data_IF_419971156145
#
_entry.id   IF_419971156145
#
_cell.length_a   1.000
_cell.length_b   1.000
_cell.length_c   1.000
_cell.angle_alpha   90.00
_cell.angle_beta   90.00
_cell.angle_gamma   90.00
#
_symmetry.space_group_name_H-M   'P 1'
#
loop_
_entity.id
_entity.type
_entity.pdbx_description
1 polymer ?
#
# COMPACT_ATOMS: atom_id res chain seq x y z
N UNK A 1 -41.69 -0.07 3.23
CA UNK A 1 -40.50 0.57 2.18
C UNK A 1 -38.59 0.62 2.56
N UNK A 2 -38.35 0.32 3.76
CA UNK A 2 -36.91 0.26 4.04
C UNK A 2 -36.38 -0.41 4.24
N UNK A 3 -36.75 -1.93 3.55
CA UNK A 3 -35.99 -2.85 3.35
C UNK A 3 -35.41 -2.97 2.28
N UNK A 4 -36.39 -2.47 0.91
CA UNK A 4 -35.74 -2.49 -0.70
C UNK A 4 -34.77 -1.02 -0.91
N UNK A 5 -34.75 -0.16 0.17
CA UNK A 5 -33.60 0.78 -0.01
C UNK A 5 -31.85 0.71 0.27
N UNK A 6 -32.30 -0.35 1.04
CA UNK A 6 -31.04 -1.25 1.82
C UNK A 6 -30.70 -2.11 0.94
N UNK A 7 -31.53 -2.90 -0.03
CA UNK A 7 -30.54 -3.76 -0.98
C UNK A 7 -29.99 -2.88 -2.38
N UNK A 8 -30.97 -1.78 -2.47
CA UNK A 8 -29.99 -0.65 -3.85
C UNK A 8 -28.94 0.01 -3.38
N UNK A 9 -28.63 0.03 -2.15
CA UNK A 9 -27.31 0.27 -1.69
C UNK A 9 -26.19 -0.77 -1.13
N UNK A 10 -26.71 -2.14 -1.25
CA UNK A 10 -25.65 -3.03 -1.22
C UNK A 10 -25.29 -3.27 -2.23
N UNK A 11 -25.80 -3.19 -3.53
CA UNK A 11 -25.56 -3.67 -4.78
C UNK A 11 -24.64 -2.43 -5.31
N UNK A 12 -24.53 -1.39 -5.01
CA UNK A 12 -23.49 -0.18 -5.32
C UNK A 12 -22.28 -0.53 -4.73
N UNK A 13 -21.42 -0.60 -4.03
CA UNK A 13 -20.47 -0.68 -3.50
C UNK A 13 -19.79 -2.11 -2.83
N UNK A 14 -19.03 -2.48 -4.27
CA UNK A 14 -17.85 -2.04 -3.88
C UNK A 14 -17.06 -2.89 -5.46
N UNK A 15 -16.91 -1.59 -6.33
CA UNK A 15 -16.33 -1.70 -7.99
C UNK A 15 -15.16 -0.84 -8.18
N UNK A 16 -15.07 -0.01 -6.79
CA UNK A 16 -14.21 0.88 -6.91
C UNK A 16 -13.15 1.51 -5.92
N UNK A 17 -12.42 -0.06 -5.98
CA UNK A 17 -11.16 -0.18 -5.17
C UNK A 17 -10.07 -0.99 -6.02
N UNK A 18 -9.57 -0.94 -6.99
CA UNK A 18 -8.86 -2.01 -7.46
C UNK A 18 -7.80 -0.81 -8.34
N UNK A 19 -6.70 -1.09 -7.68
CA UNK A 19 -6.05 0.31 -8.01
C UNK A 19 -5.27 -0.31 -9.36
N UNK A 20 -5.92 -0.15 -10.83
CA UNK A 20 -5.22 -0.15 -12.00
C UNK A 20 -3.41 -0.33 -12.10
N UNK A 21 -3.82 -2.06 -12.61
CA UNK A 21 -2.25 -2.42 -12.60
C UNK A 21 -1.92 -1.22 -13.99
N UNK A 22 -0.09 -1.19 -13.46
CA UNK A 22 0.63 -0.48 -14.15
C UNK A 22 0.48 -0.52 -15.66
N UNK A 23 0.86 0.63 -16.45
CA UNK A 23 0.51 0.73 -17.74
C UNK A 23 1.39 0.31 -18.28
N UNK A 24 2.98 0.59 -17.91
CA UNK A 24 4.48 -0.04 -18.77
C UNK A 24 4.93 -0.41 -17.40
N UNK A 25 6.23 -1.86 -18.08
CA UNK A 25 6.58 -1.94 -16.97
C UNK A 25 7.55 -0.89 -16.22
N UNK A 26 8.13 0.12 -16.75
CA UNK A 26 8.61 1.20 -15.93
C UNK A 26 7.73 1.95 -14.35
N UNK A 27 6.56 1.68 -14.67
CA UNK A 27 5.64 2.26 -13.91
C UNK A 27 6.05 1.52 -12.25
N UNK A 28 6.37 0.42 -12.37
CA UNK A 28 6.61 -0.67 -11.04
C UNK A 28 8.09 -1.73 -11.61
N UNK A 29 9.44 -0.85 -11.01
CA UNK A 29 10.57 -1.40 -10.86
C UNK A 29 11.31 -1.18 -9.58
N UNK A 30 12.16 -2.13 -9.33
CA UNK A 30 13.01 -2.28 -8.16
C UNK A 30 14.24 -0.67 -8.13
N UNK A 31 14.12 -0.22 -7.00
CA UNK A 31 15.00 0.77 -6.77
C UNK A 31 16.47 0.14 -6.94
N UNK A 32 17.13 1.00 -7.54
CA UNK A 32 18.78 1.07 -8.49
C UNK A 32 19.03 2.25 -7.55
N UNK A 33 20.55 1.32 -7.70
CA UNK A 33 21.85 1.84 -6.50
C UNK A 33 21.39 3.44 -7.30
N UNK A 34 21.69 4.03 -5.90
CA UNK A 34 21.77 5.59 -5.96
C UNK A 34 20.68 6.47 -5.84
N UNK A 35 19.17 5.78 -6.21
CA UNK A 35 17.94 6.45 -6.50
C UNK A 35 17.58 6.24 -5.10
N UNK A 36 16.42 7.77 -4.57
CA UNK A 36 16.10 8.29 -3.64
C UNK A 36 14.60 7.30 -3.50
N UNK A 37 14.44 6.85 -1.90
CA UNK A 37 13.70 5.72 -1.74
C UNK A 37 12.20 7.12 -2.10
N UNK A 38 11.24 6.27 -2.17
CA UNK A 38 9.69 7.14 -2.11
C UNK A 38 9.14 7.84 -1.23
N UNK A 39 8.75 9.02 -1.14
CA UNK A 39 8.17 9.43 -0.15
C UNK A 39 6.71 9.47 0.24
N UNK A 40 6.44 9.08 1.34
CA UNK A 40 5.15 9.28 2.08
C UNK A 40 4.45 7.33 2.19
N UNK A 41 5.76 6.53 2.36
CA UNK A 41 5.68 4.87 2.74
C UNK A 41 5.12 5.10 4.45
N UNK A 42 4.00 4.39 4.24
CA UNK A 42 4.07 3.71 6.01
C UNK A 42 3.41 2.17 5.41
N UNK A 43 3.71 1.81 6.76
CA UNK A 43 3.41 0.34 7.05
C UNK A 43 2.91 0.06 8.59
N UNK A 44 2.54 -1.09 8.40
CA UNK A 44 2.26 -1.67 9.91
C UNK A 44 3.50 -2.28 10.51
N UNK A 45 3.39 -1.73 11.93
CA UNK A 45 4.68 -2.57 12.77
C UNK A 45 3.60 -3.87 12.88
N UNK A 46 4.89 -4.55 13.93
CA UNK A 46 3.91 -5.83 14.82
C UNK A 46 3.05 -5.82 15.21
N UNK A 47 2.67 -4.65 16.16
CA UNK A 47 1.56 -4.37 16.96
C UNK A 47 0.25 -3.56 16.16
N UNK A 48 0.10 -3.93 14.71
CA UNK A 48 -0.82 -3.42 13.60
C UNK A 48 -1.15 -1.91 13.89
N UNK A 49 0.21 -1.18 14.70
CA UNK A 49 -0.17 0.42 14.71
C UNK A 49 0.99 0.80 13.23
N UNK A 50 0.19 2.09 12.86
CA UNK A 50 0.60 2.71 11.50
C UNK A 50 2.23 3.16 11.57
N UNK A 51 3.37 2.68 10.77
CA UNK A 51 4.90 3.41 11.11
C UNK A 51 5.39 4.20 9.80
N UNK A 52 5.61 5.22 10.50
CA UNK A 52 6.21 6.05 9.11
C UNK A 52 7.66 5.64 8.61
N UNK A 53 7.46 4.70 7.45
CA UNK A 53 8.68 3.99 7.21
C UNK A 53 9.75 4.76 5.95
N UNK A 54 9.10 5.82 5.50
CA UNK A 54 9.86 6.80 5.17
C UNK A 54 10.64 7.97 5.72
N UNK A 55 10.22 8.25 7.28
CA UNK A 55 10.68 8.99 8.19
C UNK A 55 11.97 8.52 8.77
N UNK A 56 11.72 7.02 9.04
CA UNK A 56 12.63 5.53 9.28
C UNK A 56 13.79 5.51 8.81
N UNK A 57 13.55 5.04 7.18
CA UNK A 57 14.50 4.81 6.46
C UNK A 57 15.77 6.17 6.06
N UNK A 58 14.91 7.48 6.35
CA UNK A 58 15.82 8.84 6.76
C UNK A 58 16.51 8.68 7.45
N UNK A 59 16.49 8.51 8.97
CA UNK A 59 17.31 8.77 10.07
C UNK A 59 18.17 7.83 9.87
N UNK A 60 18.35 6.71 9.43
CA UNK A 60 19.43 6.05 9.35
C UNK A 60 20.03 5.24 8.45
N UNK A 61 21.24 4.61 7.78
CA UNK A 61 21.32 3.68 7.06
C UNK A 61 20.57 2.24 7.47
N UNK A 62 19.67 1.83 6.41
CA UNK A 62 18.73 0.73 6.57
C UNK A 62 18.90 -0.38 5.53
N UNK A 63 19.10 -1.70 6.02
CA UNK A 63 18.98 -2.58 5.18
C UNK A 63 17.34 -3.24 5.17
N UNK A 64 16.99 -2.76 4.44
CA UNK A 64 15.12 -3.30 3.65
C UNK A 64 15.22 -4.82 3.16
N UNK A 65 13.98 -5.39 3.54
CA UNK A 65 14.21 -6.94 3.76
C UNK A 65 12.80 -6.85 2.65
N UNK A 66 12.21 -7.49 2.06
CA UNK A 66 10.83 -7.48 1.45
C UNK A 66 10.70 -9.11 1.45
N UNK A 67 9.77 -9.30 2.19
CA UNK A 67 9.53 -11.17 2.43
C UNK A 67 8.42 -11.09 1.98
N UNK A 68 7.75 -12.12 1.57
CA UNK A 68 6.20 -12.76 0.98
C UNK A 68 6.21 -14.34 1.89
N UNK A 69 5.19 -14.16 2.77
CA UNK A 69 4.88 -15.09 3.59
C UNK A 69 5.01 -14.99 5.01
N UNK A 70 3.80 -15.51 5.52
CA UNK A 70 4.13 -15.71 6.97
C UNK A 70 4.57 -16.68 8.04
N UNK A 71 5.90 -16.50 8.56
CA UNK A 71 6.13 -17.56 9.19
C UNK A 71 5.38 -18.57 10.22
#
# INVERSE_FOLDING_TARGET
MARTLCFLWLVLTPVLAWADPPSEPQDICALMTGEQVPSGLTALDSSGEPFDLSAALQSQPTLLIFYRGGW
#
